data_IF_371835731100
#
_entry.id   IF_371835731100
#
_cell.length_a   1.000
_cell.length_b   1.000
_cell.length_c   1.000
_cell.angle_alpha   90.00
_cell.angle_beta   90.00
_cell.angle_gamma   90.00
#
_symmetry.space_group_name_H-M   'P 1'
#
loop_
_entity.id
_entity.type
_entity.pdbx_description
1 polymer ?
#
# COMPACT_ATOMS: atom_id res chain seq x y z
N UNK A 1 -12.47 9.98 26.52
CA UNK A 1 -11.29 10.10 26.37
C UNK A 1 -11.00 9.63 27.99
N UNK A 2 -10.54 8.49 28.39
CA UNK A 2 -10.14 8.69 29.66
C UNK A 2 -8.91 9.10 30.40
N UNK A 3 -8.01 9.36 29.45
CA UNK A 3 -6.87 10.18 29.45
C UNK A 3 -6.76 11.83 29.39
N UNK A 4 -7.91 11.57 28.59
CA UNK A 4 -8.43 13.56 28.20
C UNK A 4 -8.72 14.77 29.56
N UNK A 5 -9.53 13.49 30.53
CA UNK A 5 -9.45 14.26 31.72
C UNK A 5 -8.42 14.96 32.45
N UNK A 6 -6.95 14.71 31.98
CA UNK A 6 -5.81 14.94 31.99
C UNK A 6 -5.11 15.66 31.00
N UNK A 7 -6.37 16.55 30.45
CA UNK A 7 -5.82 17.94 29.22
C UNK A 7 -5.34 17.29 27.61
N UNK A 8 -4.82 17.98 27.03
CA UNK A 8 -4.14 17.87 25.68
C UNK A 8 -3.30 16.79 25.94
N UNK A 9 -2.47 16.78 26.44
CA UNK A 9 -1.56 15.54 26.58
C UNK A 9 -1.73 13.89 26.79
N UNK A 10 -2.75 14.09 28.07
CA UNK A 10 -3.28 12.41 28.36
C UNK A 10 -4.19 12.31 26.53
N UNK A 11 -4.85 13.10 26.10
CA UNK A 11 -5.65 13.11 24.75
C UNK A 11 -5.00 12.74 23.46
N UNK A 12 -3.52 12.78 23.36
CA UNK A 12 -2.51 12.98 22.57
C UNK A 12 -1.94 11.59 22.70
N UNK A 13 -1.69 11.23 23.72
CA UNK A 13 -0.97 9.73 23.93
C UNK A 13 -2.39 8.50 23.69
N UNK A 14 -3.68 8.96 24.01
CA UNK A 14 -5.11 8.17 23.94
C UNK A 14 -5.42 8.25 22.77
N UNK A 15 -4.62 9.25 21.88
CA UNK A 15 -5.54 9.29 20.50
C UNK A 15 -4.37 8.32 19.36
N UNK A 16 -3.32 8.47 19.68
CA UNK A 16 -2.53 7.32 19.11
C UNK A 16 -2.70 6.17 19.22
N UNK A 17 -2.70 5.27 20.74
CA UNK A 17 -3.34 4.38 20.74
C UNK A 17 -4.45 3.86 20.01
N UNK A 18 -5.55 5.06 19.93
CA UNK A 18 -6.94 4.39 19.35
C UNK A 18 -7.27 4.55 17.79
N UNK A 19 -6.46 5.40 17.29
CA UNK A 19 -5.81 5.54 15.69
C UNK A 19 -5.31 4.48 15.52
N UNK A 20 -3.80 4.17 16.02
CA UNK A 20 -3.47 3.18 15.65
C UNK A 20 -5.05 1.39 15.75
N UNK A 21 -5.42 1.62 16.69
CA UNK A 21 -6.40 0.43 17.17
C UNK A 21 -6.96 0.46 15.77
N UNK A 22 -7.67 1.07 15.60
CA UNK A 22 -8.73 1.56 14.23
C UNK A 22 -7.99 0.62 13.15
N UNK A 23 -6.55 1.46 12.66
CA UNK A 23 -5.93 0.59 11.92
C UNK A 23 -5.63 -0.19 11.70
N UNK A 24 -5.26 -0.80 12.88
CA UNK A 24 -4.83 -2.05 13.01
C UNK A 24 -6.17 -3.55 12.76
N UNK A 25 -7.51 -2.94 13.37
CA UNK A 25 -8.69 -3.97 13.00
C UNK A 25 -9.41 -3.37 11.34
N UNK A 26 -8.82 -2.41 11.17
CA UNK A 26 -8.89 -2.01 9.41
C UNK A 26 -8.34 -2.97 8.52
N UNK A 27 -7.15 -3.47 8.83
CA UNK A 27 -6.38 -4.00 8.29
C UNK A 27 -6.67 -5.56 8.20
N UNK A 28 -7.12 -5.83 9.89
CA UNK A 28 -7.77 -7.73 10.06
C UNK A 28 -8.75 -7.38 9.45
N UNK A 29 -9.86 -6.66 9.25
CA UNK A 29 -10.63 -7.11 8.72
C UNK A 29 -11.21 -7.18 7.52
N UNK A 30 -10.11 -6.33 6.32
CA UNK A 30 -9.76 -6.37 5.10
C UNK A 30 -9.07 -8.44 4.67
N UNK A 31 -7.86 -8.10 5.61
CA UNK A 31 -7.29 -9.64 5.66
C UNK A 31 -8.20 -10.91 5.65
N UNK A 32 -9.13 -10.21 6.88
CA UNK A 32 -10.00 -11.71 7.12
C UNK A 32 -10.77 -12.02 6.05
N UNK A 33 -11.32 -10.82 5.52
CA UNK A 33 -12.31 -10.92 4.38
C UNK A 33 -11.92 -11.81 2.69
N UNK A 34 -10.39 -10.88 2.63
CA UNK A 34 -9.46 -11.77 1.35
C UNK A 34 -9.33 -13.49 1.77
N UNK A 35 -8.62 -13.31 3.32
CA UNK A 35 -8.20 -15.13 3.58
C UNK A 35 -9.23 -16.09 2.99
N UNK A 36 -10.50 -15.56 3.37
CA UNK A 36 -12.07 -16.28 3.42
C UNK A 36 -12.24 -16.43 1.74
N UNK A 37 -12.35 -15.26 1.26
CA UNK A 37 -13.07 -15.25 -0.02
C UNK A 37 -11.61 -15.30 -1.16
N UNK A 38 -10.63 -15.23 -1.05
CA UNK A 38 -9.24 -15.31 -2.16
C UNK A 38 -9.52 -14.48 -3.05
N UNK A 39 -10.25 -13.20 -2.52
CA UNK A 39 -10.25 -11.84 -3.96
C UNK A 39 -9.99 -10.89 -3.06
N UNK A 40 -9.22 -9.66 -3.82
CA UNK A 40 -8.89 -8.53 -3.26
C UNK A 40 -10.46 -8.08 -3.60
N UNK A 41 -10.57 -6.54 -2.52
CA UNK A 41 -11.65 -5.51 -2.70
C UNK A 41 -11.63 -4.41 -3.93
N UNK A 42 -10.61 -3.70 -4.19
CA UNK A 42 -9.95 -3.10 -5.55
C UNK A 42 -11.19 -1.67 -5.10
N UNK A 43 -11.80 -1.29 -3.94
CA UNK A 43 -12.37 -0.50 -4.05
C UNK A 43 -12.67 0.37 -2.52
N UNK A 44 -11.42 0.25 -1.75
CA UNK A 44 -11.43 0.33 -0.29
C UNK A 44 -11.15 2.03 -0.25
N UNK A 45 -11.80 2.42 0.73
CA UNK A 45 -12.00 3.87 0.82
C UNK A 45 -12.40 4.30 2.41
N UNK A 46 -12.44 5.48 2.59
CA UNK A 46 -13.09 5.70 4.29
C UNK A 46 -14.32 5.24 4.25
N UNK A 47 -14.73 5.37 3.47
CA UNK A 47 -16.89 4.91 3.60
C UNK A 47 -16.72 3.09 3.81
N UNK A 48 -15.65 2.36 3.00
CA UNK A 48 -15.98 0.94 3.30
C UNK A 48 -15.68 0.46 4.78
N UNK A 49 -15.49 1.53 5.50
CA UNK A 49 -15.48 1.07 6.92
C UNK A 49 -16.41 1.46 7.86
N UNK A 50 -17.20 1.01 8.92
CA UNK A 50 -17.61 1.56 10.00
C UNK A 50 -16.89 1.87 11.25
N UNK A 51 -17.37 2.85 12.32
CA UNK A 51 -16.79 2.11 13.77
C UNK A 51 -17.94 1.99 14.60
N UNK A 52 -18.34 0.94 14.82
CA UNK A 52 -19.01 1.15 16.40
C UNK A 52 -18.87 0.84 17.65
N UNK A 53 -19.39 1.37 18.77
CA UNK A 53 -18.90 1.19 20.19
C UNK A 53 -20.23 0.32 20.58
N UNK A 54 -19.01 -0.72 21.46
CA UNK A 54 -19.81 -1.22 22.19
C UNK A 54 -20.33 -0.78 23.08
N UNK A 55 -21.35 -1.43 24.38
CA UNK A 55 -21.47 -1.37 25.58
C UNK A 55 -20.53 -2.10 26.21
N UNK A 56 -19.77 -0.75 26.88
CA UNK A 56 -18.81 -1.04 27.96
C UNK A 56 -19.18 -1.40 29.16
N UNK A 57 -18.33 -2.26 29.78
CA UNK A 57 -18.83 -3.20 30.89
C UNK A 57 -17.92 -1.95 31.69
N UNK A 58 -18.70 -1.78 33.32
CA UNK A 58 -18.19 -1.07 34.20
C UNK A 58 -16.79 -0.48 34.43
N UNK A 59 -16.32 0.81 34.40
CA UNK A 59 -15.15 1.43 34.37
C UNK A 59 -14.27 0.56 33.45
N UNK A 60 -14.90 0.66 32.18
CA UNK A 60 -14.02 0.57 30.70
C UNK A 60 -14.23 1.84 29.79
N UNK A 61 -13.32 2.54 29.48
CA UNK A 61 -13.76 4.08 28.43
C UNK A 61 -14.35 3.44 27.31
N UNK A 62 -15.32 4.58 27.14
CA UNK A 62 -16.60 3.75 26.03
C UNK A 62 -15.56 3.90 24.33
N UNK A 63 -14.40 4.33 24.11
CA UNK A 63 -13.66 4.74 22.57
C UNK A 63 -13.10 3.62 22.81
N UNK A 64 -12.75 3.13 24.24
CA UNK A 64 -11.65 1.72 23.90
C UNK A 64 -12.69 0.47 23.07
N UNK A 65 -13.83 0.87 23.62
CA UNK A 65 -14.83 -0.42 22.64
C UNK A 65 -15.06 -0.43 21.33
N UNK A 66 -14.79 0.40 20.90
CA UNK A 66 -14.62 0.93 19.21
C UNK A 66 -14.58 -0.34 18.40
N UNK A 67 -14.66 -0.61 17.95
CA UNK A 67 -14.79 -1.71 16.92
C UNK A 67 -14.95 -0.97 15.12
N UNK A 68 -14.00 -1.78 14.52
CA UNK A 68 -14.20 -1.26 12.84
C UNK A 68 -14.69 -2.51 12.39
N UNK A 69 -15.87 -2.30 11.53
CA UNK A 69 -16.12 -2.95 10.68
C UNK A 69 -16.04 -2.70 9.44
N UNK A 70 -15.62 -3.81 7.90
CA UNK A 70 -15.40 -3.43 6.72
C UNK A 70 -17.42 -3.79 6.54
N UNK A 71 -17.91 -2.78 6.05
CA UNK A 71 -19.17 -2.99 5.43
C UNK A 71 -19.49 -3.12 4.04
N UNK A 72 -18.27 -2.67 2.79
CA UNK A 72 -18.47 -2.54 1.54
C UNK A 72 -17.65 -4.23 0.95
N UNK A 73 -18.83 -4.65 0.02
CA UNK A 73 -18.36 -6.01 -0.27
C UNK A 73 -16.92 -6.25 -1.02
N UNK A 74 -16.36 -4.83 -1.53
CA UNK A 74 -16.10 -5.28 -2.42
C UNK A 74 -16.38 -4.99 -3.91
N UNK A 75 -15.80 -4.49 -5.03
CA UNK A 75 -15.78 -4.56 -6.33
C UNK A 75 -15.06 -5.50 -7.41
N UNK A 76 -13.96 -6.32 -6.75
CA UNK A 76 -13.22 -6.97 -7.81
C UNK A 76 -14.20 -7.51 -8.58
N UNK A 77 -13.65 -7.73 -10.01
CA UNK A 77 -14.62 -8.39 -10.97
C UNK A 77 -13.15 -9.46 -10.94
N UNK A 78 -13.96 -10.74 -11.35
CA UNK A 78 -13.01 -11.82 -11.60
C UNK A 78 -12.85 -11.96 -13.25
N UNK A 79 -11.69 -11.86 -13.90
CA UNK A 79 -11.65 -12.05 -15.24
C UNK A 79 -10.72 -13.35 -15.31
N UNK A 80 -11.73 -14.26 -16.07
CA UNK A 80 -11.55 -15.50 -16.83
C UNK A 80 -10.29 -15.19 -17.98
N UNK A 81 -9.57 -15.71 -17.91
CA UNK A 81 -7.97 -15.68 -18.78
C UNK A 81 -8.28 -17.00 -19.64
N UNK A 82 -8.55 -17.28 -20.26
CA UNK A 82 -8.70 -19.20 -20.77
C UNK A 82 -9.12 -20.31 -20.04
N UNK A 83 -8.38 -21.14 -19.46
CA UNK A 83 -8.67 -22.32 -18.85
C UNK A 83 -7.85 -22.09 -17.91
N UNK A 84 -6.62 -21.37 -17.23
CA UNK A 84 -5.77 -21.05 -16.34
C UNK A 84 -6.38 -21.54 -15.10
N UNK A 85 -5.88 -21.80 -14.02
CA UNK A 85 -6.19 -21.80 -12.76
C UNK A 85 -6.30 -20.55 -11.49
N UNK A 86 -5.87 -19.78 -12.35
CA UNK A 86 -4.73 -18.37 -12.11
C UNK A 86 -6.07 -17.28 -12.00
N UNK A 87 -6.63 -16.63 -11.07
CA UNK A 87 -8.24 -16.20 -10.59
C UNK A 87 -7.40 -14.27 -11.03
N UNK A 88 -7.34 -13.95 -11.95
CA UNK A 88 -7.16 -12.81 -12.31
C UNK A 88 -7.92 -11.66 -12.23
N UNK A 89 -7.74 -10.82 -11.55
CA UNK A 89 -8.40 -9.91 -10.98
C UNK A 89 -8.61 -8.43 -11.45
N UNK A 90 -9.96 -7.43 -12.00
CA UNK A 90 -9.88 -6.37 -12.23
C UNK A 90 -10.99 -5.10 -11.73
N UNK A 91 -10.00 -4.02 -11.73
CA UNK A 91 -11.12 -3.28 -11.08
C UNK A 91 -12.09 -2.94 -11.97
N UNK A 92 -13.57 -2.86 -11.75
CA UNK A 92 -14.31 -2.08 -12.75
C UNK A 92 -14.09 -1.43 -13.55
N UNK A 93 -14.51 -1.10 -14.67
CA UNK A 93 -14.45 0.72 -15.72
C UNK A 93 -14.89 1.55 -14.70
N UNK A 94 -14.68 2.39 -14.74
CA UNK A 94 -15.29 3.65 -14.25
C UNK A 94 -15.34 4.09 -12.50
N UNK A 95 -14.53 3.49 -11.84
CA UNK A 95 -14.22 3.69 -10.78
C UNK A 95 -12.87 5.05 -10.82
N UNK A 96 -13.53 6.24 -10.56
CA UNK A 96 -12.43 6.92 -10.97
C UNK A 96 -10.80 7.08 -10.55
N UNK A 97 -10.00 8.16 -10.78
CA UNK A 97 -8.85 8.25 -10.10
C UNK A 97 -9.00 8.73 -8.63
N UNK A 98 -8.29 8.32 -7.96
CA UNK A 98 -8.50 8.91 -6.70
C UNK A 98 -7.35 8.02 -5.61
N UNK A 99 -7.29 8.91 -4.34
CA UNK A 99 -5.75 8.78 -3.82
C UNK A 99 -6.15 7.42 -2.92
N UNK A 100 -7.18 6.71 -3.00
CA UNK A 100 -6.56 5.39 -2.54
C UNK A 100 -6.37 4.16 -3.48
N UNK A 101 -6.01 4.74 -5.21
CA UNK A 101 -5.76 3.64 -5.88
C UNK A 101 -4.39 3.96 -6.41
N UNK A 102 -3.21 3.39 -6.18
CA UNK A 102 -2.49 3.57 -6.36
C UNK A 102 -2.26 3.50 -8.14
N UNK A 103 -1.12 4.73 -8.63
CA UNK A 103 -1.51 5.09 -10.18
C UNK A 103 -0.75 3.53 -11.15
N UNK A 104 -1.74 2.81 -11.99
CA UNK A 104 -1.79 2.41 -12.95
C UNK A 104 -0.90 2.69 -13.90
N UNK A 105 0.60 2.55 -14.09
CA UNK A 105 1.47 2.69 -15.33
C UNK A 105 0.84 2.82 -16.43
N UNK A 106 0.03 2.01 -16.64
CA UNK A 106 -0.88 1.63 -17.90
C UNK A 106 -2.45 1.71 -17.42
N UNK A 107 -3.09 3.10 -17.75
CA UNK A 107 -4.19 2.72 -17.87
C UNK A 107 -5.29 2.21 -19.05
N UNK A 108 -5.00 1.09 -19.43
CA UNK A 108 -5.77 -0.25 -20.36
C UNK A 108 -5.40 0.78 -21.69
N UNK A 109 -3.87 0.83 -21.87
CA UNK A 109 -3.36 1.20 -23.43
C UNK A 109 -3.71 -0.20 -24.51
N UNK A 110 -4.74 0.83 -25.28
CA UNK A 110 -4.67 -0.25 -26.72
C UNK A 110 -3.56 0.85 -27.90
N UNK A 111 -3.70 -0.51 -28.46
CA UNK A 111 -2.46 -0.03 -29.56
C UNK A 111 -2.47 -0.91 -30.61
N UNK A 112 -1.28 -1.00 -31.40
CA UNK A 112 -1.30 -1.39 -32.82
C UNK A 112 0.37 -2.25 -32.18
N UNK A 113 0.31 -3.26 -32.78
CA UNK A 113 1.86 -3.88 -33.00
C UNK A 113 2.04 -5.07 -33.98
N UNK A 114 3.21 -4.87 -34.51
CA UNK A 114 3.94 -6.29 -35.49
C UNK A 114 4.21 -7.75 -34.39
N UNK A 115 3.84 -8.24 -35.25
CA UNK A 115 3.75 -9.42 -34.46
C UNK A 115 4.55 -10.49 -35.39
N UNK A 116 5.04 -11.65 -34.79
CA UNK A 116 5.82 -13.00 -35.30
C UNK A 116 5.75 -14.01 -34.43
N UNK A 117 5.01 -15.00 -34.73
CA UNK A 117 4.68 -16.12 -33.84
C UNK A 117 6.43 -16.87 -33.93
N UNK A 118 7.27 -17.33 -33.04
CA UNK A 118 8.11 -17.94 -33.30
C UNK A 118 8.02 -19.46 -32.79
N UNK A 119 7.41 -19.82 -31.99
CA UNK A 119 7.04 -20.94 -31.91
C UNK A 119 5.51 -21.20 -31.27
N UNK A 120 4.94 -22.72 -31.46
CA UNK A 120 3.94 -23.30 -30.50
C UNK A 120 3.97 -24.12 -29.90
N UNK A 121 3.77 -24.00 -28.93
CA UNK A 121 4.16 -25.46 -28.09
C UNK A 121 2.93 -25.76 -27.49
N UNK A 122 2.74 -27.21 -28.18
CA UNK A 122 1.34 -28.31 -28.02
C UNK A 122 1.97 -28.63 -26.95
N UNK A 123 3.36 -28.73 -25.67
CA UNK A 123 3.43 -29.94 -24.63
C UNK A 123 2.67 -29.23 -23.22
N UNK A 124 2.33 -28.34 -23.20
CA UNK A 124 1.54 -27.97 -21.77
C UNK A 124 0.15 -28.39 -21.87
N UNK A 125 0.08 -29.59 -20.90
CA UNK A 125 -1.09 -30.06 -20.56
C UNK A 125 -2.28 -28.93 -20.42
N UNK A 126 -2.14 -27.92 -20.12
CA UNK A 126 -3.08 -26.98 -19.76
C UNK A 126 -3.53 -26.47 -21.20
N UNK A 127 -2.83 -26.51 -21.97
CA UNK A 127 -3.34 -25.66 -23.58
C UNK A 127 -1.65 -25.81 -24.06
N UNK A 128 -2.17 -24.80 -25.65
CA UNK A 128 -1.34 -24.34 -26.59
C UNK A 128 -0.81 -23.40 -25.59
N UNK A 129 0.51 -23.27 -26.03
CA UNK A 129 1.09 -21.59 -25.75
C UNK A 129 2.06 -21.43 -26.96
N UNK A 130 1.83 -19.90 -26.81
CA UNK A 130 2.49 -19.31 -28.14
C UNK A 130 3.61 -18.35 -27.68
N UNK A 131 4.60 -18.24 -28.13
CA UNK A 131 5.66 -17.50 -28.32
C UNK A 131 5.93 -16.65 -29.71
N UNK A 132 5.84 -15.08 -29.37
CA UNK A 132 6.30 -14.69 -30.18
C UNK A 132 6.78 -13.25 -30.16
N UNK A 133 7.45 -13.04 -31.18
CA UNK A 133 8.07 -11.31 -30.80
C UNK A 133 7.01 -10.35 -31.03
N UNK A 134 6.75 -9.50 -30.30
CA UNK A 134 5.74 -8.39 -29.97
C UNK A 134 6.97 -6.66 -30.26
N UNK A 135 6.50 -6.35 -31.30
CA UNK A 135 6.99 -4.76 -31.53
C UNK A 135 6.13 -3.74 -31.50
N UNK A 136 6.06 -2.70 -30.92
CA UNK A 136 5.44 -1.55 -30.84
C UNK A 136 6.27 -0.19 -30.72
N UNK A 137 5.75 0.81 -31.36
CA UNK A 137 6.27 2.17 -30.79
C UNK A 137 5.30 2.81 -30.30
N UNK A 138 4.19 2.01 -29.58
CA UNK A 138 3.52 2.55 -28.58
C UNK A 138 4.30 2.64 -26.72
N UNK A 139 3.95 3.52 -26.47
CA UNK A 139 4.22 3.04 -24.90
C UNK A 139 3.88 1.56 -24.27
N UNK A 140 4.72 0.76 -23.89
CA UNK A 140 4.13 -0.46 -23.20
C UNK A 140 4.69 -0.83 -21.85
N UNK A 141 4.08 -1.41 -21.72
CA UNK A 141 4.09 -1.90 -19.87
C UNK A 141 5.08 -2.44 -19.38
N UNK A 142 5.89 -1.34 -18.36
CA UNK A 142 7.06 -2.09 -17.90
C UNK A 142 7.43 -2.99 -16.81
N UNK A 143 5.87 -3.32 -16.18
CA UNK A 143 5.68 -4.08 -14.98
C UNK A 143 5.47 -5.55 -15.15
N UNK A 144 5.90 -6.18 -13.98
CA UNK A 144 5.36 -7.60 -14.21
C UNK A 144 4.06 -7.98 -13.90
N UNK A 145 3.42 -7.42 -13.72
CA UNK A 145 2.06 -7.77 -13.44
C UNK A 145 0.88 -7.93 -14.46
N UNK A 146 0.91 -7.06 -16.00
CA UNK A 146 0.62 -6.55 -16.64
C UNK A 146 0.07 -8.32 -17.43
N UNK A 147 -1.58 -8.00 -17.83
CA UNK A 147 -1.51 -9.09 -19.10
C UNK A 147 -1.34 -8.13 -20.20
N UNK A 148 -1.41 -8.59 -21.76
CA UNK A 148 -1.33 -7.95 -22.60
C UNK A 148 -2.60 -9.06 -23.61
N UNK A 149 -3.73 -8.66 -24.38
CA UNK A 149 -4.89 -9.15 -25.14
C UNK A 149 -4.30 -8.89 -26.83
N UNK A 150 -3.80 -10.01 -27.35
CA UNK A 150 -3.87 -9.83 -29.02
C UNK A 150 -4.71 -9.98 -29.77
N UNK A 151 -5.32 -9.27 -30.37
CA UNK A 151 -6.18 -9.71 -31.48
C UNK A 151 -5.53 -10.58 -32.44
N UNK A 152 -5.79 -11.66 -32.59
CA UNK A 152 -4.16 -12.43 -33.61
C UNK A 152 -5.58 -12.47 -35.14
N UNK A 153 -5.11 -11.81 -36.23
CA UNK A 153 -5.67 -12.34 -37.31
C UNK A 153 -4.80 -13.93 -37.63
N UNK A 154 -6.13 -14.88 -37.81
CA UNK A 154 -5.64 -16.02 -38.79
C UNK A 154 -6.58 -16.63 -40.31
N UNK A 155 -5.92 -16.43 -40.89
CA UNK A 155 -7.19 -16.57 -42.07
C UNK A 155 -8.52 -15.55 -42.14
N UNK A 156 -9.04 -16.63 -42.05
CA UNK A 156 -10.82 -15.63 -41.93
C UNK A 156 -11.43 -15.48 -40.34
N UNK A 157 -10.60 -15.63 -39.54
CA UNK A 157 -10.45 -15.81 -38.08
C UNK A 157 -10.05 -14.78 -37.21
N UNK A 158 -10.19 -14.70 -36.01
CA UNK A 158 -9.44 -13.85 -35.72
C UNK A 158 -9.21 -14.55 -33.84
N UNK A 159 -8.20 -14.66 -33.61
CA UNK A 159 -7.89 -15.54 -32.43
C UNK A 159 -7.41 -14.24 -31.43
N UNK A 160 -7.63 -14.40 -29.98
CA UNK A 160 -7.60 -14.02 -28.74
C UNK A 160 -6.65 -14.38 -27.63
N UNK A 161 -5.22 -13.87 -27.87
CA UNK A 161 -4.23 -14.63 -27.08
C UNK A 161 -4.29 -13.17 -25.34
N UNK A 162 -4.01 -14.06 -24.86
CA UNK A 162 -3.58 -13.21 -23.31
C UNK A 162 -2.32 -14.05 -23.01
N UNK A 163 -1.49 -13.21 -22.68
CA UNK A 163 0.27 -13.22 -22.48
C UNK A 163 1.16 -12.44 -21.84
N UNK A 164 1.64 -12.38 -21.42
CA UNK A 164 2.74 -11.19 -20.93
C UNK A 164 4.03 -11.08 -21.95
N UNK A 165 4.32 -9.74 -21.35
CA UNK A 165 5.53 -9.22 -22.36
C UNK A 165 6.65 -9.44 -21.38
N UNK A 166 7.65 -9.93 -22.17
CA UNK A 166 9.23 -9.83 -21.65
C UNK A 166 10.24 -8.69 -21.99
N UNK A 167 10.71 -8.11 -21.28
CA UNK A 167 11.95 -7.08 -21.89
C UNK A 167 13.31 -8.10 -22.00
N UNK A 168 13.40 -9.04 -20.79
CA UNK A 168 14.69 -10.07 -21.02
C UNK A 168 15.18 -10.81 -21.74
N UNK A 169 14.34 -10.77 -23.01
CA UNK A 169 14.70 -11.13 -23.97
C UNK A 169 14.88 -10.44 -25.62
N UNK A 170 14.56 -9.08 -25.27
CA UNK A 170 14.67 -8.25 -26.35
C UNK A 170 15.84 -8.59 -27.37
N UNK A 171 15.70 -8.88 -28.45
CA UNK A 171 17.02 -8.13 -29.88
C UNK A 171 17.08 -6.99 -30.07
N UNK A 172 16.28 -6.61 -30.42
CA UNK A 172 16.20 -4.90 -30.44
C UNK A 172 15.47 -3.62 -29.82
N UNK A 173 15.97 -3.00 -29.96
CA UNK A 173 15.11 -1.49 -29.12
C UNK A 173 13.80 -1.67 -29.68
N UNK A 174 12.68 -1.46 -28.60
CA UNK A 174 11.11 -1.90 -29.08
C UNK A 174 11.00 -2.89 -29.43
N UNK A 175 11.91 -4.12 -29.31
CA UNK A 175 10.95 -5.50 -29.36
C UNK A 175 11.01 -6.38 -27.74
N UNK A 176 10.22 -7.09 -27.69
CA UNK A 176 9.59 -7.52 -26.50
C UNK A 176 9.25 -8.88 -27.15
N UNK A 177 9.45 -10.04 -26.06
CA UNK A 177 9.26 -11.15 -25.94
C UNK A 177 7.85 -11.47 -25.50
N UNK A 178 6.73 -11.57 -26.36
CA UNK A 178 5.40 -11.95 -25.66
C UNK A 178 5.32 -13.64 -25.76
N UNK A 179 4.65 -14.18 -24.53
CA UNK A 179 4.46 -15.63 -24.29
C UNK A 179 3.02 -15.50 -23.88
N UNK A 180 2.12 -16.22 -24.72
CA UNK A 180 0.48 -16.58 -24.10
C UNK A 180 0.72 -17.59 -23.18
N UNK A 181 -0.48 -16.87 -22.37
CA UNK A 181 -1.00 -18.58 -21.56
C UNK A 181 -1.46 -19.58 -22.15
N UNK A 182 -1.61 -20.76 -21.49
CA UNK A 182 -2.15 -21.76 -22.30
C UNK A 182 -3.70 -21.66 -22.86
N UNK A 183 -3.96 -21.83 -24.00
CA UNK A 183 -4.91 -21.89 -24.35
C UNK A 183 -5.58 -22.84 -25.42
N UNK A 184 -6.96 -23.37 -24.71
CA UNK A 184 -7.35 -24.49 -25.40
C UNK A 184 -8.37 -23.83 -26.63
N UNK A 185 -7.51 -24.76 -27.99
CA UNK A 185 -7.89 -24.33 -29.30
C UNK A 185 -8.43 -25.37 -29.98
N UNK A 186 -9.27 -25.12 -30.90
CA UNK A 186 -9.39 -27.20 -31.85
C UNK A 186 -8.73 -27.34 -32.74
N UNK A 187 -8.33 -28.17 -33.21
CA UNK A 187 -7.24 -28.72 -33.86
C UNK A 187 -6.88 -27.79 -35.37
N UNK A 188 -8.29 -27.10 -35.72
CA UNK A 188 -7.85 -26.40 -36.96
C UNK A 188 -7.12 -25.30 -36.57
N UNK A 189 -7.44 -24.31 -35.24
CA UNK A 189 -6.90 -23.53 -35.16
C UNK A 189 -5.51 -23.58 -34.65
N UNK A 190 -5.43 -24.94 -34.14
CA UNK A 190 -4.07 -25.39 -33.76
C UNK A 190 -3.14 -25.41 -34.94
N UNK A 191 -4.25 -25.83 -35.69
CA UNK A 191 -2.93 -25.86 -36.91
C UNK A 191 -2.37 -24.79 -37.75
N UNK A 192 -3.85 -23.82 -37.85
CA UNK A 192 -3.35 -22.30 -38.35
C UNK A 192 -2.67 -21.99 -37.60
N UNK A 193 -2.22 -21.76 -36.09
CA UNK A 193 -1.26 -21.09 -35.62
C UNK A 193 -0.07 -21.80 -36.03
N UNK A 194 0.03 -22.56 -36.01
CA UNK A 194 1.57 -23.63 -36.47
C UNK A 194 1.93 -23.19 -37.85
N UNK A 195 0.93 -23.00 -38.87
CA UNK A 195 0.98 -22.28 -39.96
C UNK A 195 1.79 -21.45 -40.29
N UNK A 196 1.22 -20.63 -38.93
CA UNK A 196 1.93 -18.52 -39.02
C UNK A 196 3.02 -18.47 -38.46
N UNK A 197 4.15 -19.93 -37.97
CA UNK A 197 4.77 -19.52 -37.53
C UNK A 197 6.07 -19.19 -38.41
N UNK A 198 6.75 -17.87 -38.05
CA UNK A 198 7.59 -17.11 -38.74
C UNK A 198 6.82 -16.49 -39.28
N UNK A 199 5.49 -16.15 -40.20
CA UNK A 199 4.98 -15.03 -40.70
C UNK A 199 4.66 -13.75 -40.28
N UNK A 200 5.24 -12.91 -40.35
CA UNK A 200 5.70 -11.30 -39.78
C UNK A 200 3.87 -11.22 -39.82
N UNK A 201 2.85 -10.89 -39.26
CA UNK A 201 1.47 -10.09 -38.55
C UNK A 201 1.92 -8.87 -38.79
N UNK A 202 0.99 -7.36 -39.42
CA UNK A 202 1.53 -5.95 -39.32
C UNK A 202 0.50 -5.78 -38.77
N UNK A 203 0.20 -4.63 -37.69
CA UNK A 203 -0.82 -4.11 -37.39
C UNK A 203 -1.81 -4.54 -36.31
N UNK A 204 -1.39 -5.80 -35.58
CA UNK A 204 -2.40 -6.35 -34.66
C UNK A 204 -2.88 -5.32 -33.53
N UNK A 205 -3.94 -5.61 -33.69
CA UNK A 205 -4.21 -4.58 -32.09
C UNK A 205 -4.11 -5.74 -30.97
N UNK A 206 -3.85 -4.62 -29.90
CA UNK A 206 -3.75 -4.74 -28.50
C UNK A 206 -4.07 -4.25 -27.59
N UNK A 207 -4.61 -4.71 -26.38
CA UNK A 207 -4.70 -3.79 -25.17
C UNK A 207 -4.06 -4.40 -23.83
N UNK A 208 -3.70 -3.62 -23.20
CA UNK A 208 -2.65 -3.83 -21.89
C UNK A 208 -4.09 -4.18 -21.03
N UNK A 209 -4.34 -5.19 -19.96
CA UNK A 209 -5.14 -5.28 -19.04
C UNK A 209 -4.31 -5.04 -17.72
N UNK A 210 -4.69 -4.30 -16.84
CA UNK A 210 -3.93 -3.91 -15.41
C UNK A 210 -4.27 -5.36 -14.49
N UNK A 211 -4.03 -6.04 -14.17
CA UNK A 211 -4.24 -7.10 -13.43
C UNK A 211 -4.04 -6.67 -11.69
N UNK A 212 -4.97 -5.99 -11.37
CA UNK A 212 -4.99 -5.90 -9.98
C UNK A 212 -5.49 -7.02 -8.87
N UNK A 213 -4.34 -6.67 -7.71
CA UNK A 213 -4.80 -7.47 -6.54
C UNK A 213 -4.39 -7.27 -5.07
N UNK A 214 -4.35 -7.60 -4.15
CA UNK A 214 -4.67 -7.43 -2.55
C UNK A 214 -3.15 -6.25 -2.51
N UNK A 215 -2.39 -5.95 -3.03
CA UNK A 215 -1.16 -4.77 -3.18
C UNK A 215 -2.05 -3.90 -2.87
N UNK A 216 -3.03 -3.38 -4.06
CA UNK A 216 -3.70 -2.37 -3.91
C UNK A 216 -4.79 -2.14 -2.60
N UNK A 217 -5.69 -2.65 -2.44
CA UNK A 217 -6.07 -2.91 -1.39
C UNK A 217 -5.12 -2.74 0.11
N UNK A 218 -4.20 -3.35 0.24
CA UNK A 218 -3.08 -2.50 1.24
C UNK A 218 -2.12 -1.10 1.16
N UNK A 219 -2.56 -0.64 -0.16
CA UNK A 219 -2.19 0.65 -0.55
C UNK A 219 -3.19 1.63 0.32
N UNK A 220 -4.31 1.43 -0.39
CA UNK A 220 -5.78 2.24 -0.15
C UNK A 220 -5.99 2.11 1.97
N UNK A 221 -5.26 1.01 2.29
CA UNK A 221 -5.28 0.35 3.89
C UNK A 221 -4.36 1.74 4.57
N UNK A 222 -3.07 2.09 3.63
CA UNK A 222 -1.91 2.78 4.08
C UNK A 222 -2.18 3.77 3.78
N UNK A 223 -3.29 4.87 2.62
CA UNK A 223 -4.12 6.26 2.48
C UNK A 223 -4.64 6.40 3.90
N UNK A 224 -5.65 5.88 4.21
CA UNK A 224 -6.62 5.44 5.09
C UNK A 224 -5.52 5.82 6.41
N UNK A 225 -4.27 4.71 6.60
CA UNK A 225 -3.72 5.60 8.12
C UNK A 225 -3.08 6.60 8.12
N UNK A 226 -2.30 7.36 7.33
CA UNK A 226 -2.10 8.63 6.69
C UNK A 226 -3.46 9.69 7.12
N UNK A 227 -4.98 9.60 6.51
CA UNK A 227 -5.57 10.01 6.29
C UNK A 227 -6.36 10.22 8.55
N UNK A 228 -6.13 8.41 9.45
CA UNK A 228 -6.15 8.78 10.44
C UNK A 228 -5.38 9.71 11.09
N UNK A 229 -4.29 9.27 10.74
CA UNK A 229 -3.09 9.56 11.89
C UNK A 229 -2.75 11.19 11.95
N UNK A 230 -2.20 12.03 10.30
CA UNK A 230 -1.81 12.88 9.87
C UNK A 230 -2.28 13.93 9.31
N UNK A 231 -4.02 13.74 9.30
CA UNK A 231 -4.91 15.07 8.49
C UNK A 231 -5.65 15.59 9.79
N UNK A 232 -5.84 16.52 10.11
CA UNK A 232 -6.20 18.03 10.92
C UNK A 232 -6.94 19.01 10.45
N UNK A 233 -7.30 19.76 11.28
CA UNK A 233 -7.91 20.77 10.33
C UNK A 233 -7.06 21.94 9.37
N UNK A 234 -5.43 21.42 10.03
CA UNK A 234 -4.26 22.44 9.44
C UNK A 234 -3.61 21.49 8.15
N UNK A 235 -4.02 20.49 8.34
CA UNK A 235 -2.87 19.48 6.85
C UNK A 235 -3.91 19.00 6.95
N UNK A 236 -3.88 18.82 5.17
CA UNK A 236 -5.13 17.96 4.14
C UNK A 236 -4.57 16.80 3.98
N UNK A 237 -5.10 15.87 3.68
CA UNK A 237 -4.68 14.23 2.83
C UNK A 237 -3.99 14.19 1.87
N UNK A 238 -4.09 15.61 0.96
CA UNK A 238 -2.53 15.32 -0.13
C UNK A 238 -1.37 16.08 0.39
N UNK A 239 -1.22 17.12 1.37
CA UNK A 239 -0.15 17.61 2.02
C UNK A 239 0.30 16.42 2.72
N UNK A 240 -0.09 15.69 3.60
CA UNK A 240 0.31 14.69 4.59
C UNK A 240 0.94 13.22 3.77
N UNK A 241 0.09 12.97 2.30
CA UNK A 241 0.80 12.18 1.51
C UNK A 241 1.77 12.62 1.20
N UNK A 242 2.08 13.75 0.38
CA UNK A 242 3.16 14.05 -0.17
C UNK A 242 4.63 14.02 0.70
N UNK A 243 4.17 14.43 1.99
CA UNK A 243 5.05 14.72 2.88
C UNK A 243 5.68 13.59 3.81
N UNK A 244 4.47 12.36 3.90
CA UNK A 244 5.35 10.74 4.48
C UNK A 244 6.00 10.53 3.18
N UNK A 245 5.47 10.53 1.99
CA UNK A 245 6.43 9.78 0.11
C UNK A 245 7.57 10.94 -0.02
N UNK A 246 7.73 11.72 1.07
CA UNK A 246 9.08 12.56 0.56
C UNK A 246 9.95 12.38 1.96
N UNK A 247 9.33 11.99 2.96
CA UNK A 247 10.19 11.59 3.80
C UNK A 247 10.81 9.91 3.98
N UNK A 248 10.14 8.88 3.07
CA UNK A 248 10.31 8.08 2.96
C UNK A 248 11.32 7.50 1.58
N UNK A 249 11.34 8.55 1.09
CA UNK A 249 12.48 8.71 0.19
C UNK A 249 13.47 9.06 0.33
N UNK A 250 13.73 10.12 1.35
CA UNK A 250 14.91 10.87 2.03
C UNK A 250 15.44 9.58 2.94
N UNK A 251 14.38 8.77 3.91
CA UNK A 251 14.86 7.57 4.18
C UNK A 251 15.68 6.71 3.62
N UNK A 252 15.16 6.33 2.37
CA UNK A 252 15.86 5.40 1.42
C UNK A 252 16.95 5.43 1.30
N UNK A 253 17.28 7.26 0.81
CA UNK A 253 18.69 7.97 0.49
C UNK A 253 19.84 7.39 2.10
N UNK A 254 19.25 7.46 2.73
CA UNK A 254 19.81 7.53 4.29
C UNK A 254 20.38 5.94 4.23
N UNK A 255 19.24 5.07 3.70
CA UNK A 255 19.85 3.46 3.98
C UNK A 255 20.28 3.12 2.69
N UNK A 256 20.44 3.62 1.70
CA UNK A 256 21.66 3.78 0.43
C UNK A 256 23.06 4.18 0.79
N UNK A 257 22.73 5.00 1.55
CA UNK A 257 24.58 5.49 2.42
C UNK A 257 25.11 4.78 3.02
N UNK A 258 24.21 4.29 3.53
CA UNK A 258 24.21 3.63 5.35
C UNK A 258 23.66 2.14 4.58
N UNK A 259 24.34 1.45 4.03
CA UNK A 259 23.65 -0.17 3.97
C UNK A 259 23.49 -1.01 5.24
N UNK A 260 24.00 -0.67 6.51
CA UNK A 260 23.74 -1.62 7.62
C UNK A 260 22.62 -0.58 8.57
N UNK A 261 21.98 0.20 8.04
CA UNK A 261 21.19 1.11 9.22
C UNK A 261 19.99 0.51 9.12
N UNK A 262 19.12 0.09 9.74
CA UNK A 262 17.67 -0.34 9.48
C UNK A 262 16.86 0.64 9.21
N UNK A 263 15.44 0.37 8.83
CA UNK A 263 14.42 1.02 8.40
C UNK A 263 13.89 2.09 9.21
N UNK A 264 13.99 1.52 10.91
CA UNK A 264 12.96 2.35 11.93
C UNK A 264 14.51 3.89 11.99
N UNK A 265 15.47 3.15 12.18
CA UNK A 265 16.73 4.15 12.19
C UNK A 265 16.89 5.27 10.79
N UNK A 266 16.66 4.47 9.74
CA UNK A 266 16.84 5.43 8.44
C UNK A 266 16.05 6.25 8.76
N UNK A 267 14.69 5.94 9.04
CA UNK A 267 13.20 6.82 9.00
C UNK A 267 13.60 7.85 10.19
N UNK A 268 13.78 7.67 11.46
CA UNK A 268 14.53 8.37 12.71
C UNK A 268 15.33 9.18 11.96
N UNK A 269 16.85 8.93 11.44
CA UNK A 269 17.63 9.78 11.33
C UNK A 269 17.26 10.87 10.11
N UNK A 270 16.32 10.61 8.91
CA UNK A 270 15.84 11.29 7.86
C UNK A 270 14.77 12.40 8.59
N UNK A 271 13.82 12.34 9.79
CA UNK A 271 12.71 12.93 10.72
C UNK A 271 13.55 13.95 11.03
N UNK A 272 15.04 13.50 12.31
CA UNK A 272 15.66 14.15 12.99
C UNK A 272 16.57 15.61 12.37
N UNK A 273 17.05 14.90 11.34
CA UNK A 273 17.91 15.72 10.38
C UNK A 273 17.31 16.84 9.98
N UNK A 274 15.87 16.99 9.70
CA UNK A 274 15.61 18.39 9.18
C UNK A 274 13.79 18.56 10.11
N UNK A 275 14.11 20.15 10.62
CA UNK A 275 12.91 20.37 11.82
C UNK A 275 11.88 20.51 11.25
N UNK A 276 11.97 20.14 9.33
CA UNK A 276 10.41 20.30 8.94
C UNK A 276 9.24 19.58 9.04
N UNK A 277 10.04 18.48 9.54
CA UNK A 277 9.05 16.86 8.95
C UNK A 277 8.23 16.94 11.03
N UNK A 278 8.89 17.63 11.77
CA UNK A 278 8.69 17.49 13.02
C UNK A 278 7.01 18.70 13.27
N UNK A 279 7.11 19.62 12.09
CA UNK A 279 6.19 20.56 11.93
C UNK A 279 4.80 19.71 10.91
N UNK A 280 5.46 19.73 9.94
CA UNK A 280 4.69 18.84 8.94
C UNK A 280 3.45 17.49 9.37
N UNK A 281 4.41 16.65 9.96
CA UNK A 281 3.96 15.15 10.38
C UNK A 281 4.51 14.85 11.29
N UNK A 282 4.31 15.57 12.45
CA UNK A 282 4.35 14.94 13.83
C UNK A 282 3.29 14.40 14.74
N UNK A 283 3.55 14.14 15.67
CA UNK A 283 2.24 13.64 16.47
C UNK A 283 1.10 14.49 17.11
N UNK A 284 1.67 16.05 16.83
CA UNK A 284 0.36 17.00 17.08
C UNK A 284 -0.76 16.74 16.21
N UNK A 285 -0.55 16.06 15.07
CA UNK A 285 -1.87 16.08 14.05
C UNK A 285 -2.33 14.61 14.36
N UNK A 286 -2.32 14.32 14.95
CA UNK A 286 -3.60 12.81 16.13
C UNK A 286 -4.57 13.80 16.95
N UNK A 287 -4.38 15.07 17.01
CA UNK A 287 -5.46 15.56 17.97
C UNK A 287 -5.94 17.12 17.25
N UNK A 288 -7.01 17.54 17.74
CA UNK A 288 -7.52 19.32 16.78
C UNK A 288 -6.89 19.95 17.73
N UNK A 289 -6.80 19.79 19.18
CA UNK A 289 -5.65 21.27 19.89
C UNK A 289 -4.54 21.39 19.14
N UNK A 290 -4.23 22.75 18.97
CA UNK A 290 -2.98 23.55 19.25
C UNK A 290 -1.85 23.05 19.79
N UNK A 291 -1.38 21.99 19.10
CA UNK A 291 -0.07 21.12 20.47
C UNK A 291 1.41 21.36 19.64
N UNK A 292 2.39 22.49 19.56
CA UNK A 292 3.62 22.58 19.05
C UNK A 292 4.32 21.05 19.29
N UNK A 293 4.63 20.71 18.07
CA UNK A 293 5.32 19.31 17.60
C UNK A 293 6.38 19.33 18.59
N UNK A 294 7.33 20.30 19.09
CA UNK A 294 8.54 19.64 19.78
C UNK A 294 7.98 19.05 21.41
N UNK A 295 6.61 19.81 21.24
CA UNK A 295 6.03 19.78 22.89
C UNK A 295 4.85 17.57 22.90
N UNK A 296 4.34 17.63 21.15
CA UNK A 296 4.43 16.33 21.14
C UNK A 296 5.27 15.38 21.20
N UNK A 297 6.10 15.56 20.92
CA UNK A 297 7.16 14.66 20.53
C UNK A 297 7.81 14.03 22.36
N UNK A 298 7.56 15.49 23.06
CA UNK A 298 7.71 14.86 24.61
C UNK A 298 7.34 13.90 25.23
N UNK A 299 5.95 14.20 24.84
CA UNK A 299 5.06 12.99 25.38
C UNK A 299 4.70 11.40 24.29
N UNK A 300 4.93 11.81 23.13
CA UNK A 300 5.19 10.38 21.97
C UNK A 300 6.69 10.29 22.02
N UNK A 301 7.37 9.12 22.32
CA UNK A 301 8.62 8.51 22.00
C UNK A 301 9.07 8.67 20.64
N UNK A 302 9.70 9.47 20.36
CA UNK A 302 10.08 9.67 18.99
C UNK A 302 10.42 8.38 18.13
N UNK A 303 10.77 7.31 18.75
CA UNK A 303 10.93 5.68 18.29
C UNK A 303 9.53 4.78 18.02
N UNK A 304 8.61 5.07 18.99
CA UNK A 304 7.27 5.12 18.73
C UNK A 304 6.75 5.74 17.15
N UNK A 305 7.10 6.58 17.41
CA UNK A 305 6.70 8.08 16.52
C UNK A 305 6.55 7.41 14.87
N UNK A 306 8.13 7.55 15.25
CA UNK A 306 8.79 6.82 13.49
C UNK A 306 8.63 5.90 13.12
N UNK A 307 8.14 5.06 13.97
CA UNK A 307 7.63 3.53 13.51
C UNK A 307 6.28 2.96 13.62
N UNK A 308 5.56 4.52 13.53
CA UNK A 308 4.11 4.26 13.16
C UNK A 308 4.00 5.07 11.75
N UNK A 309 5.21 6.13 11.33
CA UNK A 309 5.48 6.64 9.95
C UNK A 309 5.85 5.96 9.05
N UNK A 310 6.83 4.91 9.81
CA UNK A 310 7.36 3.92 8.72
C UNK A 310 6.45 3.05 8.79
N UNK A 311 5.55 1.96 9.18
CA UNK A 311 4.81 1.16 9.07
C UNK A 311 3.87 1.26 7.99
N UNK A 312 2.72 2.79 8.19
CA UNK A 312 2.14 3.01 7.09
C UNK A 312 2.88 3.52 5.72
N UNK A 313 4.48 4.16 5.92
CA UNK A 313 4.64 4.46 4.40
C UNK A 313 5.04 3.27 3.75
N UNK A 314 5.38 2.12 3.98
CA UNK A 314 5.72 0.54 3.79
C UNK A 314 4.01 0.39 3.09
N UNK A 315 3.12 0.82 3.59
CA UNK A 315 1.85 0.08 2.76
C UNK A 315 1.73 0.82 1.76
N UNK A 316 2.21 1.74 1.39
CA UNK A 316 2.22 2.95 0.20
C UNK A 316 2.91 1.73 -1.04
N UNK A 317 2.51 1.00 -1.75
CA UNK A 317 2.94 0.67 -3.05
C UNK A 317 3.73 2.05 -3.31
N UNK A 318 5.22 1.30 -3.84
CA UNK A 318 5.96 2.14 -4.95
C UNK A 318 6.76 3.30 -4.09
N UNK A 319 6.59 3.51 -3.36
CA UNK A 319 7.29 5.26 -2.58
C UNK A 319 8.50 4.84 -2.25
N UNK A 320 8.85 3.67 -1.72
CA UNK A 320 10.48 3.59 -1.87
C UNK A 320 10.64 1.89 -1.62
N UNK A 321 11.93 1.76 -1.89
CA UNK A 321 12.51 0.14 -1.49
C UNK A 321 11.89 -0.54 -0.73
N UNK A 322 11.44 0.03 0.64
CA UNK A 322 11.17 -0.33 1.88
C UNK A 322 9.54 -0.91 1.41
N UNK A 323 8.94 -0.36 0.50
CA UNK A 323 7.62 -0.77 0.28
C UNK A 323 7.28 -2.29 0.15
N UNK A 324 6.33 -2.68 0.94
CA UNK A 324 5.84 -3.86 1.17
C UNK A 324 5.31 -4.61 -0.42
N UNK A 325 4.85 -3.79 -1.36
CA UNK A 325 4.67 -4.21 -2.60
C UNK A 325 5.00 -3.17 -3.59
N UNK A 326 5.59 -3.84 -4.46
CA UNK A 326 6.30 -2.68 -5.93
C UNK A 326 5.37 -2.17 -6.80
N UNK A 327 4.18 -3.19 -6.91
CA UNK A 327 3.50 -3.45 -7.90
C UNK A 327 1.94 -3.56 -7.78
N UNK A 328 0.42 -3.55 -8.51
CA UNK A 328 -0.03 -3.88 -8.25
C UNK A 328 -0.67 -5.16 -8.48
N UNK A 329 0.36 -6.17 -8.94
CA UNK A 329 0.09 -7.64 -9.35
C UNK A 329 1.31 -8.29 -8.04
N UNK A 330 2.20 -7.76 -7.18
CA UNK A 330 2.92 -8.42 -6.48
C UNK A 330 2.31 -9.20 -4.80
N UNK A 331 2.15 -9.91 -5.47
CA UNK A 331 1.47 -10.99 -4.84
C UNK A 331 2.88 -12.18 -4.42
N UNK A 332 2.97 -12.10 -3.04
CA UNK A 332 3.48 -13.22 -2.34
C UNK A 332 3.04 -15.18 -2.82
N UNK A 333 2.93 -15.24 -4.08
CA UNK A 333 2.55 -16.63 -4.00
C UNK A 333 1.10 -16.83 -3.63
N UNK A 334 0.21 -17.80 -4.01
CA UNK A 334 -0.93 -18.30 -4.45
C UNK A 334 -1.98 -17.98 -2.93
N UNK A 335 -1.57 -17.54 -1.90
CA UNK A 335 -1.97 -16.82 -0.83
C UNK A 335 -2.27 -15.21 -0.76
N UNK A 336 -3.37 -14.38 -1.49
CA UNK A 336 -3.25 -12.81 -1.76
C UNK A 336 -3.75 -12.39 -0.69
N UNK A 337 -4.17 -12.99 0.82
CA UNK A 337 -4.21 -12.10 1.92
C UNK A 337 -2.76 -12.04 3.06
N UNK A 338 -1.52 -12.60 2.10
CA UNK A 338 -0.69 -13.03 2.81
C UNK A 338 0.45 -11.49 3.09
N UNK A 339 -0.37 -10.26 2.07
CA UNK A 339 0.20 -9.10 2.03
C UNK A 339 -0.03 -8.26 3.08
N UNK A 340 -0.99 -8.64 3.90
CA UNK A 340 -1.46 -7.92 5.09
C UNK A 340 -0.91 -8.04 6.32
N UNK A 341 0.13 -9.38 5.95
CA UNK A 341 0.34 -10.49 7.71
C UNK A 341 1.64 -9.28 8.32
N UNK A 342 2.34 -8.79 7.70
CA UNK A 342 3.58 -8.13 7.95
C UNK A 342 2.77 -6.60 8.58
N UNK A 343 2.17 -5.87 7.82
CA UNK A 343 1.34 -4.73 8.31
C UNK A 343 0.75 -5.32 9.69
N UNK A 344 0.17 -6.25 9.85
CA UNK A 344 -0.59 -6.61 10.59
C UNK A 344 -0.04 -7.14 12.51
N UNK A 345 1.38 -7.80 11.65
CA UNK A 345 2.34 -7.86 13.03
C UNK A 345 2.79 -6.48 13.25
N UNK A 346 3.28 -5.26 12.49
CA UNK A 346 3.90 -4.34 13.07
C UNK A 346 3.22 -3.52 13.47
N UNK A 347 1.53 -3.33 13.39
CA UNK A 347 0.51 -2.84 13.84
C UNK A 347 0.08 -3.60 15.73
N UNK A 348 0.30 -4.80 15.57
CA UNK A 348 0.09 -5.46 16.69
C UNK A 348 1.47 -5.27 17.73
N UNK A 349 2.43 -5.07 17.57
CA UNK A 349 3.10 -4.45 18.63
C UNK A 349 3.61 -3.24 18.65
N UNK A 350 2.72 -2.01 17.71
CA UNK A 350 2.72 -0.14 18.24
C UNK A 350 1.65 -0.66 19.15
N UNK A 351 0.67 -1.82 19.11
CA UNK A 351 -0.66 -1.55 19.79
C UNK A 351 -0.27 -2.01 21.60
N UNK A 352 0.99 -3.08 21.43
CA UNK A 352 1.22 -2.99 22.90
C UNK A 352 2.37 -1.88 23.09
N UNK A 353 2.91 -1.30 22.71
CA UNK A 353 3.73 -0.25 22.62
C UNK A 353 3.02 0.94 23.24
N UNK A 354 1.90 1.13 22.29
CA UNK A 354 0.91 2.40 22.78
C UNK A 354 0.11 1.93 24.26
N UNK A 355 0.12 0.81 24.30
CA UNK A 355 -0.60 0.27 25.36
C UNK A 355 0.01 0.80 26.62
N UNK A 356 1.51 0.45 26.56
CA UNK A 356 2.45 0.67 27.77
C UNK A 356 2.15 2.75 28.05
N UNK A 357 2.49 3.53 27.41
CA UNK A 357 2.26 4.76 27.43
C UNK A 357 1.00 5.27 27.95
N UNK A 358 -0.31 4.52 28.05
CA UNK A 358 -1.12 4.53 28.54
C UNK A 358 -1.48 4.31 30.02
N UNK A 359 -0.98 2.86 30.34
CA UNK A 359 -0.89 2.70 31.72
C UNK A 359 0.06 3.04 32.82
N UNK A 360 1.22 3.52 31.99
CA UNK A 360 2.07 4.20 33.19
C UNK A 360 1.88 5.53 33.04
N UNK A 361 2.25 6.17 34.62
CA UNK A 361 2.12 7.53 34.58
C UNK A 361 2.57 8.64 33.62
N UNK A 362 1.94 8.90 32.54
CA UNK A 362 2.34 9.37 31.28
C UNK A 362 2.88 10.94 31.80
N UNK A 363 3.00 11.36 33.44
CA UNK A 363 3.20 12.48 34.29
C UNK A 363 4.78 12.30 34.00
N UNK A 364 5.27 11.07 34.66
CA UNK A 364 6.45 10.64 34.72
C UNK A 364 7.40 10.60 33.84
N UNK A 365 6.87 9.90 32.84
CA UNK A 365 7.45 9.68 31.16
C UNK A 365 7.90 11.39 30.90
N UNK A 366 6.59 12.62 30.89
CA UNK A 366 7.30 13.67 30.44
C UNK A 366 8.28 14.89 31.50
N UNK A 367 7.89 14.20 33.09
CA UNK A 367 8.83 14.76 33.19
C UNK A 367 10.40 14.58 32.80
N UNK A 368 10.30 13.36 33.05
CA UNK A 368 11.92 12.21 32.85
C UNK A 368 12.09 12.99 31.11
N UNK A 369 11.38 12.51 30.54
CA UNK A 369 12.15 12.86 29.03
C UNK A 369 12.30 14.53 28.65
N UNK A 370 11.65 15.80 29.82
CA UNK A 370 11.85 17.08 29.27
C UNK A 370 13.51 17.39 29.96
N UNK A 371 13.59 16.59 31.14
CA UNK A 371 14.80 16.31 32.15
C UNK A 371 15.83 16.14 30.85
N UNK A 372 15.76 14.92 30.10
CA UNK A 372 16.85 14.50 29.82
C UNK A 372 16.93 15.36 28.44
N UNK A 373 15.77 15.95 27.77
CA UNK A 373 16.00 17.07 26.60
C UNK A 373 17.09 18.29 26.96
N UNK A 374 17.00 18.67 28.43
CA UNK A 374 17.25 20.23 29.25
C UNK A 374 18.98 19.13 29.01
N UNK A 375 19.73 18.44 29.72
CA UNK A 375 20.68 17.65 29.37
C UNK A 375 21.19 17.57 28.27
N UNK A 376 20.41 17.12 27.54
CA UNK A 376 21.00 17.65 25.38
C UNK A 376 21.04 18.91 25.17
N UNK A 377 20.09 19.36 25.27
CA UNK A 377 20.44 21.11 24.37
C UNK A 377 21.09 21.91 25.51
N UNK A 378 21.59 21.51 26.72
CA UNK A 378 22.64 22.63 27.24
C UNK A 378 21.18 23.76 28.21
N UNK A 379 20.24 23.47 28.43
CA UNK A 379 19.53 24.62 28.42
C UNK A 379 19.36 24.49 30.01
N UNK A 380 19.50 25.60 30.99
CA UNK A 380 19.16 25.47 32.05
C UNK A 380 17.95 25.53 32.54
N UNK A 381 17.16 25.00 33.41
CA UNK A 381 15.82 24.85 34.07
C UNK A 381 15.15 26.66 34.70
N UNK A 382 14.72 27.18 33.76
CA UNK A 382 14.24 28.51 34.17
C UNK A 382 12.93 28.09 34.76
N UNK A 383 12.86 28.07 36.06
CA UNK A 383 12.08 28.27 37.26
C UNK A 383 10.53 29.22 36.86
N UNK A 384 9.99 29.01 36.21
CA UNK A 384 9.16 30.36 35.81
C UNK A 384 7.71 29.97 35.13
N UNK A 385 7.13 28.86 35.63
CA UNK A 385 5.48 28.84 35.20
C UNK A 385 5.29 27.92 36.29
N UNK A 386 4.36 28.94 36.82
CA UNK A 386 4.03 28.31 38.51
C UNK A 386 2.82 27.37 38.18
N UNK A 387 3.48 26.08 39.01
CA UNK A 387 2.21 25.17 39.34
C UNK A 387 1.06 25.79 40.00
N UNK A 388 0.14 25.00 39.53
CA UNK A 388 -1.39 25.92 40.19
C UNK A 388 -1.40 24.57 41.29
N UNK A 389 -1.48 24.43 42.34
CA UNK A 389 -2.01 24.45 43.87
C UNK A 389 -2.94 24.04 43.79
N UNK A 390 -3.72 23.09 43.54
CA UNK A 390 -5.20 22.98 43.67
C UNK A 390 -5.12 22.93 45.46
N UNK A 391 -6.13 23.85 45.56
CA UNK A 391 -7.33 23.33 46.61
C UNK A 391 -8.78 23.10 46.39
#
# INVERSE_FOLDING_TARGET
>A
LFLGRHGRWGRLVEALHLKTKLLAEAVNAVRGVVSKTGRPLLNLTDESFRVELWEAGVGLPRLWTSRVRLVDPGTAHEMVVGEIRERCFVSPDGIGRGVYRPELATEGSRGRCDLRIRSVDESDPAGLVVEATFRTGERTPSGGSELVELRVPLDEKRVLLHGRLREEQALGPGEMRFRSLPVRVDGTLASALKAAEGVPMRDVAFEVVPLASTPCDLHALGVLGVRTLLVDGQNTLAVALDELMSLARQAETEREQDGSISLEDSFEKAFFNDARWAGSIGPQRLVVEDVPSVQALDMIPPEIWVRVLATVSRMLMGVSDASLCRDVGDTKGLSPHVVFDETASALADLLVRTRSLIVVDWRHNREVHAVVRSFREGMERTDDAGIPTLR
#
